data_IF_240603678769
#
_entry.id   IF_240603678769
#
_cell.length_a   1.000
_cell.length_b   1.000
_cell.length_c   1.000
_cell.angle_alpha   90.00
_cell.angle_beta   90.00
_cell.angle_gamma   90.00
#
_symmetry.space_group_name_H-M   'P 1'
#
loop_
_entity.id
_entity.type
_entity.pdbx_description
1 polymer ?
#
# COMPACT_ATOMS: atom_id res chain seq x y z
N UNK A 1 -5.27 -22.20 -22.70
CA UNK A 1 -4.51 -20.90 -22.40
C UNK A 1 -3.73 -20.55 -23.93
N UNK A 2 -4.09 -19.37 -24.22
CA UNK A 2 -4.46 -19.29 -25.95
C UNK A 2 -2.82 -18.83 -26.51
N UNK A 3 -2.56 -19.07 -27.71
CA UNK A 3 -1.39 -18.43 -28.45
C UNK A 3 -0.83 -17.03 -27.88
N UNK A 4 -2.04 -16.06 -27.78
CA UNK A 4 -1.81 -14.56 -27.54
C UNK A 4 -0.72 -14.66 -26.23
N UNK A 5 -1.59 -15.61 -25.08
CA UNK A 5 -0.28 -15.30 -23.99
C UNK A 5 0.79 -15.72 -23.74
N UNK A 6 1.16 -17.24 -24.85
CA UNK A 6 2.37 -17.30 -25.09
C UNK A 6 3.30 -16.46 -25.39
N UNK A 7 2.79 -15.43 -26.66
CA UNK A 7 3.21 -14.39 -27.63
C UNK A 7 3.86 -13.24 -26.77
N UNK A 8 2.75 -12.69 -25.78
CA UNK A 8 3.12 -11.89 -24.98
C UNK A 8 4.74 -12.45 -23.99
N UNK A 9 3.84 -13.31 -23.42
CA UNK A 9 5.52 -14.18 -22.54
C UNK A 9 6.37 -13.99 -23.15
N UNK A 10 6.47 -14.12 -24.50
CA UNK A 10 8.06 -14.18 -25.19
C UNK A 10 8.41 -13.55 -25.35
N UNK A 11 7.94 -12.28 -25.51
CA UNK A 11 8.26 -11.42 -26.10
C UNK A 11 8.67 -10.47 -24.60
N UNK A 12 8.14 -10.58 -23.63
CA UNK A 12 8.70 -9.50 -22.24
C UNK A 12 9.92 -10.39 -22.08
N UNK A 13 9.95 -11.31 -22.45
CA UNK A 13 11.55 -11.96 -21.94
C UNK A 13 12.60 -11.75 -23.19
N UNK A 14 12.23 -11.86 -24.32
CA UNK A 14 13.15 -12.13 -25.45
C UNK A 14 13.23 -10.40 -25.88
N UNK A 15 12.32 -9.64 -25.85
CA UNK A 15 12.51 -7.83 -25.96
C UNK A 15 11.89 -7.13 -24.73
N UNK A 16 12.88 -7.86 -23.45
CA UNK A 16 12.71 -7.13 -22.22
C UNK A 16 12.05 -5.66 -21.98
N UNK A 17 13.23 -4.78 -22.27
CA UNK A 17 13.15 -3.49 -22.36
C UNK A 17 11.90 -2.73 -23.78
N UNK A 18 12.19 -3.08 -25.00
CA UNK A 18 11.31 -2.55 -25.66
C UNK A 18 9.57 -2.87 -25.17
N UNK A 19 9.26 -4.11 -24.51
CA UNK A 19 8.47 -4.66 -23.95
C UNK A 19 7.43 -3.54 -22.79
N UNK A 20 8.22 -3.48 -21.67
CA UNK A 20 8.30 -2.95 -20.80
C UNK A 20 8.01 -1.13 -20.76
N UNK A 21 8.98 -1.17 -22.01
CA UNK A 21 8.94 0.82 -22.06
C UNK A 21 7.06 0.93 -22.97
N UNK A 22 6.87 0.00 -23.57
CA UNK A 22 5.56 -0.05 -24.42
C UNK A 22 3.94 -0.06 -22.74
N UNK A 23 4.32 -1.44 -22.10
CA UNK A 23 2.97 -1.50 -21.25
C UNK A 23 4.05 -0.25 -19.97
N UNK A 24 4.58 0.43 -20.12
CA UNK A 24 4.87 1.85 -19.09
C UNK A 24 3.79 2.82 -19.45
N UNK A 25 3.23 3.06 -20.71
CA UNK A 25 2.38 4.04 -21.01
C UNK A 25 1.67 4.11 -20.34
N UNK A 26 0.79 2.58 -19.92
CA UNK A 26 -0.73 2.42 -19.40
C UNK A 26 -0.57 2.90 -17.67
N UNK A 27 0.54 3.41 -17.50
CA UNK A 27 0.70 4.32 -16.34
C UNK A 27 1.36 5.64 -16.31
N UNK A 28 0.22 6.84 -15.60
CA UNK A 28 0.62 7.90 -15.19
C UNK A 28 1.91 8.43 -14.61
N UNK A 29 3.06 9.14 -15.43
CA UNK A 29 4.42 9.85 -14.98
C UNK A 29 4.33 11.18 -15.64
N UNK A 30 4.73 11.69 -13.84
CA UNK A 30 5.00 13.29 -13.67
C UNK A 30 6.36 13.15 -14.64
N UNK A 31 7.43 12.41 -14.80
CA UNK A 31 8.10 12.40 -15.32
C UNK A 31 7.98 11.47 -16.02
N UNK A 32 8.08 10.86 -17.25
CA UNK A 32 8.57 9.67 -17.87
C UNK A 32 9.76 9.38 -17.92
N UNK A 33 10.05 7.74 -17.69
CA UNK A 33 11.34 7.32 -17.83
C UNK A 33 11.69 7.08 -19.12
N UNK A 34 13.23 7.99 -19.17
CA UNK A 34 13.75 7.28 -20.41
C UNK A 34 14.89 6.06 -20.58
N UNK A 35 15.27 5.71 -19.02
CA UNK A 35 15.68 4.53 -18.74
C UNK A 35 15.18 3.30 -18.13
N UNK A 36 14.95 2.66 -19.32
CA UNK A 36 13.87 1.67 -18.71
C UNK A 36 14.00 0.07 -17.89
N UNK A 37 15.45 -0.19 -18.57
CA UNK A 37 16.25 -0.99 -17.01
C UNK A 37 17.82 -1.03 -17.01
N UNK A 38 17.89 -0.86 -15.75
CA UNK A 38 19.57 -0.71 -15.62
C UNK A 38 20.10 -1.87 -14.93
N UNK A 39 20.60 -2.69 -15.65
CA UNK A 39 21.26 -3.75 -15.59
C UNK A 39 23.02 -3.73 -15.09
N UNK A 40 23.23 -2.52 -14.49
CA UNK A 40 25.14 -3.11 -14.10
C UNK A 40 25.41 -3.28 -12.93
N UNK A 41 24.53 -3.37 -11.98
CA UNK A 41 24.74 -4.01 -10.80
C UNK A 41 24.26 -4.98 -10.36
N UNK A 42 24.19 -6.64 -11.04
CA UNK A 42 23.30 -7.95 -10.99
C UNK A 42 23.65 -8.11 -9.69
N UNK A 43 22.45 -9.11 -8.84
CA UNK A 43 21.77 -9.33 -9.28
C UNK A 43 19.96 -7.88 -8.83
N UNK A 44 20.87 -6.92 -8.55
CA UNK A 44 19.80 -5.52 -7.66
C UNK A 44 19.51 -5.03 -9.19
N UNK A 45 19.18 -5.32 -10.39
CA UNK A 45 18.10 -4.11 -11.29
C UNK A 45 17.52 -2.98 -11.02
N UNK A 46 17.74 -2.01 -11.62
CA UNK A 46 16.51 -1.11 -11.49
C UNK A 46 15.54 -0.77 -12.88
N UNK A 47 14.38 -0.78 -12.46
CA UNK A 47 13.56 -0.24 -13.65
C UNK A 47 13.07 1.24 -13.65
N UNK A 48 13.04 2.26 -14.16
CA UNK A 48 12.91 2.97 -14.48
C UNK A 48 13.00 4.24 -13.59
N UNK A 49 14.24 3.89 -13.66
CA UNK A 49 15.03 4.79 -12.25
C UNK A 49 15.09 5.82 -12.05
N UNK A 50 15.07 6.79 -13.33
CA UNK A 50 14.72 8.26 -13.70
C UNK A 50 13.32 8.89 -14.48
N UNK A 51 12.22 7.97 -13.71
CA UNK A 51 10.94 8.24 -14.16
C UNK A 51 10.23 8.72 -12.88
N UNK A 52 9.01 9.73 -12.92
CA UNK A 52 8.79 9.91 -11.59
C UNK A 52 7.12 9.66 -11.59
N UNK A 53 6.52 9.12 -10.50
CA UNK A 53 5.13 8.29 -10.27
C UNK A 53 4.47 8.65 -8.83
N UNK A 54 3.59 7.95 -8.77
CA UNK A 54 3.02 7.97 -7.49
C UNK A 54 1.98 7.20 -7.74
N UNK A 55 2.24 6.19 -7.03
CA UNK A 55 1.00 4.71 -6.71
C UNK A 55 -0.45 5.28 -6.47
N UNK A 56 -0.83 6.09 -5.33
CA UNK A 56 -1.73 6.46 -5.28
C UNK A 56 -2.84 7.22 -6.10
N UNK A 57 -1.72 8.31 -7.21
CA UNK A 57 -2.38 9.37 -7.87
C UNK A 57 -2.69 8.05 -9.14
N UNK A 58 -2.37 7.02 -9.39
CA UNK A 58 -2.38 6.27 -10.45
C UNK A 58 -3.64 5.23 -9.86
N UNK A 59 -4.10 4.39 -8.87
CA UNK A 59 -4.81 4.11 -8.44
C UNK A 59 -6.32 4.45 -8.23
N UNK A 60 -6.33 5.75 -7.71
CA UNK A 60 -6.90 6.53 -7.34
C UNK A 60 -7.72 7.74 -7.88
N UNK A 61 -6.46 8.92 -7.73
CA UNK A 61 -6.81 10.33 -8.01
C UNK A 61 -7.25 10.27 -10.03
N UNK A 62 -6.67 9.71 -10.40
CA UNK A 62 -6.75 9.48 -12.15
C UNK A 62 -7.74 8.80 -12.60
N UNK A 63 -8.31 8.00 -11.55
CA UNK A 63 -9.54 7.44 -12.13
C UNK A 63 -10.73 8.47 -11.67
N UNK A 64 -10.90 9.80 -10.74
CA UNK A 64 -11.34 10.41 -10.53
C UNK A 64 -11.50 12.07 -11.32
N UNK A 65 -10.24 12.06 -11.91
CA UNK A 65 -10.00 13.01 -12.94
C UNK A 65 -10.27 12.64 -14.53
N UNK A 66 -10.45 11.15 -14.57
CA UNK A 66 -11.07 10.69 -16.11
C UNK A 66 -12.76 10.41 -15.54
N UNK A 67 -13.62 11.15 -14.88
CA UNK A 67 -14.86 11.24 -14.52
C UNK A 67 -15.07 10.05 -14.14
N UNK A 68 -14.33 9.37 -13.52
CA UNK A 68 -14.98 7.83 -13.03
C UNK A 68 -15.57 7.78 -11.32
N UNK A 69 -15.62 9.10 -10.90
CA UNK A 69 -15.39 9.91 -9.70
C UNK A 69 -16.63 8.80 -8.40
N UNK A 70 -17.81 8.55 -9.28
CA UNK A 70 -18.70 7.88 -8.46
C UNK A 70 -19.04 6.64 -8.86
N UNK A 71 -17.91 5.50 -9.94
CA UNK A 71 -17.90 4.17 -9.60
C UNK A 71 -17.12 3.75 -8.21
N UNK A 72 -17.85 2.40 -8.06
CA UNK A 72 -17.52 1.84 -6.73
C UNK A 72 -15.87 1.80 -7.07
N UNK A 73 -14.80 1.92 -5.61
CA UNK A 73 -13.47 1.93 -5.42
C UNK A 73 -13.27 0.16 -4.84
N UNK A 74 -14.52 0.30 -3.93
CA UNK A 74 -14.38 -0.70 -2.48
C UNK A 74 -15.68 -1.17 -2.59
N UNK A 75 -16.17 -2.31 -2.14
CA UNK A 75 -17.48 -3.32 -1.68
C UNK A 75 -16.67 -3.75 -0.64
N UNK A 76 -16.97 -3.26 0.68
CA UNK A 76 -17.05 -3.43 1.86
C UNK A 76 -18.33 -4.65 2.20
N UNK A 77 -17.94 -6.47 2.32
CA UNK A 77 -18.81 -6.69 2.95
C UNK A 77 -18.83 -7.59 4.01
N UNK A 78 -18.85 -7.51 5.59
CA UNK A 78 -18.76 -8.73 6.71
C UNK A 78 -19.34 -8.99 7.06
N UNK A 79 -20.00 -10.48 6.76
CA UNK A 79 -20.80 -11.52 7.31
C UNK A 79 -20.76 -11.22 8.86
N UNK A 80 -19.41 -10.98 9.49
CA UNK A 80 -19.12 -11.56 11.00
C UNK A 80 -19.51 -10.14 11.51
N UNK A 81 -19.91 -9.22 11.33
CA UNK A 81 -20.52 -7.63 11.91
C UNK A 81 -22.05 -7.56 11.27
N UNK A 82 -22.24 -8.21 10.32
CA UNK A 82 -23.37 -7.36 9.29
C UNK A 82 -23.06 -6.24 8.65
N UNK A 83 -21.87 -5.57 8.37
CA UNK A 83 -22.20 -4.48 7.80
C UNK A 83 -21.41 -4.96 6.56
N UNK A 84 -22.09 -3.66 5.83
CA UNK A 84 -21.81 -3.48 4.02
C UNK A 84 -21.59 -2.25 4.29
N UNK A 85 -20.32 -1.53 2.72
CA UNK A 85 -19.95 -0.56 2.93
C UNK A 85 -19.65 -0.42 1.03
N UNK A 86 -20.39 0.59 0.58
CA UNK A 86 -19.71 0.88 -0.94
C UNK A 86 -19.22 2.46 -0.78
N UNK A 87 -17.71 2.40 -1.70
CA UNK A 87 -17.30 3.23 -1.58
C UNK A 87 -16.83 3.70 -2.93
N UNK A 88 -17.08 5.25 -3.06
CA UNK A 88 -17.07 5.65 -4.66
C UNK A 88 -15.74 6.12 -4.44
N UNK A 89 -15.05 6.21 -5.81
CA UNK A 89 -13.80 6.93 -5.98
C UNK A 89 -13.76 8.18 -5.63
N UNK A 90 -14.63 9.03 -5.49
CA UNK A 90 -14.21 10.13 -4.92
C UNK A 90 -14.53 10.06 -3.43
N UNK A 91 -15.19 9.53 -2.71
CA UNK A 91 -15.07 9.05 -1.13
C UNK A 91 -14.04 8.94 -0.50
N UNK A 92 -13.52 7.97 -1.63
CA UNK A 92 -12.08 7.02 -0.92
C UNK A 92 -11.06 8.16 -1.29
N UNK A 93 -10.95 8.62 -2.44
CA UNK A 93 -9.81 10.22 -2.63
C UNK A 93 -10.22 11.46 -1.05
N UNK A 94 -11.44 11.51 -0.66
CA UNK A 94 -11.27 12.29 0.23
C UNK A 94 -11.31 11.91 1.92
N UNK A 95 -11.56 10.20 2.03
CA UNK A 95 -10.70 9.84 3.03
C UNK A 95 -9.27 9.91 3.27
N UNK A 96 -8.55 9.12 1.59
CA UNK A 96 -7.28 9.25 1.40
C UNK A 96 -6.72 10.17 2.08
N UNK A 97 -6.74 11.47 1.32
CA UNK A 97 -6.42 12.65 1.75
C UNK A 97 -6.27 13.05 3.16
N UNK A 98 -7.46 12.99 3.97
CA UNK A 98 -7.65 13.15 5.19
C UNK A 98 -6.97 12.20 6.11
N UNK A 99 -6.23 11.07 5.74
CA UNK A 99 -5.59 10.23 6.60
C UNK A 99 -4.23 10.42 6.14
N UNK A 100 -3.51 11.41 4.92
CA UNK A 100 -2.47 11.13 4.31
C UNK A 100 -2.66 12.73 5.28
N UNK A 101 -3.19 13.77 5.41
CA UNK A 101 -2.98 15.15 6.37
C UNK A 101 -2.62 14.48 7.87
N UNK A 102 -3.31 13.67 8.18
CA UNK A 102 -3.24 13.23 9.82
C UNK A 102 -1.84 12.49 9.40
N UNK A 103 -1.38 11.27 8.97
CA UNK A 103 -0.11 11.02 8.80
C UNK A 103 0.73 12.38 9.01
N UNK A 104 1.21 13.13 8.30
CA UNK A 104 1.45 14.17 8.16
C UNK A 104 1.76 15.08 8.95
N UNK A 105 0.66 15.47 9.58
CA UNK A 105 0.33 15.95 11.29
C UNK A 105 1.20 15.68 12.28
N UNK A 106 1.46 14.09 12.56
CA UNK A 106 2.25 12.81 13.08
C UNK A 106 3.89 13.00 12.86
N UNK A 107 4.37 13.88 11.79
CA UNK A 107 5.63 13.82 11.33
C UNK A 107 6.20 12.94 10.04
N UNK A 108 5.10 12.28 9.55
CA UNK A 108 5.51 11.54 8.37
C UNK A 108 5.78 12.16 7.38
N UNK A 109 6.89 11.59 6.49
CA UNK A 109 7.67 12.47 5.32
C UNK A 109 7.76 11.10 4.28
N UNK A 110 8.30 11.72 2.43
CA UNK A 110 8.81 10.79 1.86
C UNK A 110 9.83 9.96 2.47
N UNK A 111 9.62 8.18 2.27
CA UNK A 111 10.57 7.50 2.21
C UNK A 111 10.74 6.93 4.11
N UNK A 112 9.93 7.61 4.94
CA UNK A 112 9.22 7.34 6.36
C UNK A 112 8.56 5.94 6.14
N UNK A 113 8.77 4.65 7.18
CA UNK A 113 8.21 3.76 7.53
C UNK A 113 6.98 3.53 8.24
N UNK A 114 5.49 3.23 7.49
CA UNK A 114 4.45 3.40 8.30
C UNK A 114 4.28 1.77 8.21
N UNK A 115 3.92 0.97 9.57
CA UNK A 115 3.73 0.47 9.90
C UNK A 115 2.41 -0.39 10.03
N UNK A 116 1.00 -0.57 9.43
CA UNK A 116 0.01 -0.86 9.36
C UNK A 116 -0.26 -2.41 9.79
N UNK A 117 -0.80 -2.23 11.19
CA UNK A 117 -1.81 -3.74 11.66
C UNK A 117 -3.34 -3.66 12.00
N UNK A 118 -3.71 -3.98 11.36
CA UNK A 118 -5.25 -4.34 11.32
C UNK A 118 -5.79 -5.06 10.94
N UNK A 119 -6.99 -5.74 10.81
CA UNK A 119 -7.65 -6.39 10.85
C UNK A 119 -8.00 -5.69 9.18
N UNK A 120 -8.80 -7.11 7.99
CA UNK A 120 -8.81 -6.63 6.92
C UNK A 120 -10.63 -5.59 6.34
N UNK A 121 -9.86 -4.06 7.01
CA UNK A 121 -11.32 -3.73 6.63
C UNK A 121 -11.19 -2.11 6.14
N UNK A 122 -12.11 -1.40 5.14
CA UNK A 122 -11.57 -0.12 4.20
C UNK A 122 -10.40 0.89 4.50
N UNK A 123 -10.63 1.02 6.01
CA UNK A 123 -9.22 1.91 6.82
C UNK A 123 -7.71 0.91 6.40
N UNK A 124 -7.75 -0.35 6.61
CA UNK A 124 -6.52 -0.73 6.26
C UNK A 124 -6.07 0.04 4.33
N UNK A 125 -7.07 -0.23 3.09
CA UNK A 125 -6.50 0.47 2.18
C UNK A 125 -6.60 1.80 1.94
N UNK A 126 -7.33 2.63 2.90
CA UNK A 126 -7.26 3.91 3.15
C UNK A 126 -5.76 4.31 3.56
N UNK A 127 -5.50 3.88 4.64
CA UNK A 127 -3.88 3.49 5.28
C UNK A 127 -3.00 3.66 4.19
N UNK A 128 -2.55 2.17 3.34
CA UNK A 128 -2.28 1.99 2.41
C UNK A 128 -1.35 3.48 1.34
N UNK A 129 -2.75 3.62 0.85
CA UNK A 129 -2.85 4.67 -0.15
C UNK A 129 -3.00 5.68 0.28
N UNK A 130 -2.84 6.54 1.36
CA UNK A 130 -2.26 7.74 2.37
C UNK A 130 -1.09 7.72 2.46
N UNK A 131 -0.12 6.62 2.34
CA UNK A 131 1.45 6.44 2.67
C UNK A 131 1.60 6.54 1.35
N UNK A 132 1.28 5.73 -0.05
CA UNK A 132 1.38 6.23 -0.93
C UNK A 132 0.94 7.38 -1.85
N UNK A 133 0.30 8.37 -1.31
CA UNK A 133 0.11 9.52 -2.06
C UNK A 133 1.40 10.90 -1.39
N UNK A 134 1.86 10.28 -0.18
CA UNK A 134 2.82 11.29 0.50
C UNK A 134 4.52 10.53 0.50
N UNK A 135 4.16 9.62 -0.18
CA UNK A 135 5.92 9.20 -0.50
C UNK A 135 6.22 8.47 0.53
N UNK A 136 5.28 7.75 1.78
CA UNK A 136 5.85 6.89 2.65
C UNK A 136 5.75 5.71 2.28
N UNK A 137 6.77 4.40 3.14
CA UNK A 137 6.59 3.04 3.04
C UNK A 137 5.65 2.55 3.86
N UNK A 138 4.25 2.00 3.03
CA UNK A 138 3.82 1.00 4.39
C UNK A 138 4.42 -0.24 4.55
N UNK A 139 4.44 -0.92 5.57
CA UNK A 139 5.11 -1.97 5.77
C UNK A 139 2.87 -2.91 6.55
N UNK A 140 2.60 -3.42 5.58
CA UNK A 140 1.55 -4.66 6.13
C UNK A 140 1.67 -5.89 6.94
N UNK A 141 1.34 -6.06 8.14
CA UNK A 141 1.36 -7.28 9.29
C UNK A 141 0.32 -7.51 8.63
N UNK A 142 0.02 -8.51 8.91
CA UNK A 142 -1.10 -9.73 8.97
C UNK A 142 -1.67 -9.77 10.50
N UNK A 143 -3.06 -9.38 10.67
CA UNK A 143 -3.80 -9.40 11.56
C UNK A 143 -3.65 -10.62 12.71
N UNK A 144 -3.20 -11.53 12.02
CA UNK A 144 -2.97 -12.79 12.88
C UNK A 144 -1.93 -13.10 13.54
N UNK A 145 -0.98 -12.34 13.04
CA UNK A 145 0.64 -12.29 14.02
C UNK A 145 0.40 -12.03 15.56
N UNK A 146 1.44 -12.79 16.32
CA UNK A 146 1.51 -12.40 17.51
C UNK A 146 2.34 -11.36 17.78
N UNK A 147 2.45 -10.91 18.92
CA UNK A 147 3.28 -9.37 19.12
C UNK A 147 4.91 -9.81 19.05
N UNK A 148 5.94 -10.57 19.19
CA UNK A 148 7.22 -11.07 18.80
C UNK A 148 7.18 -10.25 17.39
N UNK A 149 6.38 -11.22 16.27
CA UNK A 149 6.47 -10.95 14.91
C UNK A 149 6.19 -9.72 14.64
N UNK A 150 5.35 -8.86 15.35
CA UNK A 150 5.20 -7.35 15.02
C UNK A 150 6.21 -6.57 15.85
N UNK A 151 7.01 -6.81 16.39
CA UNK A 151 7.90 -6.52 17.42
C UNK A 151 8.88 -6.57 16.76
N UNK A 152 9.22 -8.29 15.75
CA UNK A 152 10.12 -7.95 14.56
C UNK A 152 10.34 -6.82 13.60
N UNK A 153 9.01 -6.85 12.98
CA UNK A 153 8.58 -5.89 11.54
C UNK A 153 9.28 -4.77 12.18
N UNK A 154 8.61 -3.96 13.66
CA UNK A 154 8.99 -2.58 13.97
C UNK A 154 10.63 -2.88 14.09
N UNK A 155 11.47 -3.53 14.53
CA UNK A 155 12.87 -3.58 14.38
C UNK A 155 13.70 -3.78 13.33
N UNK A 156 12.85 -4.41 12.34
CA UNK A 156 13.59 -4.57 10.81
C UNK A 156 13.01 -3.20 10.35
N UNK A 157 11.89 -2.94 9.91
CA UNK A 157 11.78 -1.48 9.34
C UNK A 157 12.06 0.05 9.89
N UNK A 158 12.78 0.07 11.26
CA UNK A 158 12.68 0.92 11.85
C UNK A 158 11.36 2.33 11.83
N UNK A 159 10.16 1.61 11.61
CA UNK A 159 8.70 2.40 11.77
C UNK A 159 8.85 3.92 12.54
N UNK A 160 8.63 4.63 11.91
CA UNK A 160 8.04 5.53 12.37
C UNK A 160 6.81 5.88 13.15
N UNK A 161 5.52 5.33 12.69
CA UNK A 161 4.37 5.35 13.14
C UNK A 161 3.80 3.84 12.88
N UNK A 162 2.89 3.71 13.94
CA UNK A 162 2.22 2.15 13.91
C UNK A 162 0.70 2.99 13.63
N UNK A 163 0.17 2.38 12.56
CA UNK A 163 -1.32 2.21 12.59
C UNK A 163 -2.02 0.83 12.83
N UNK A 164 -2.78 1.05 13.32
CA UNK A 164 -4.24 -0.31 13.98
C UNK A 164 -5.33 -0.15 14.72
N UNK A 165 -6.06 -0.81 14.83
CA UNK A 165 -7.39 -1.05 15.32
C UNK A 165 -7.52 -1.33 16.86
N UNK A 166 -8.37 -1.12 17.45
CA UNK A 166 -8.59 -1.94 18.67
C UNK A 166 -8.31 -3.29 19.15
N UNK A 167 -10.08 -3.53 18.27
CA UNK A 167 -10.22 -5.10 17.83
C UNK A 167 -10.34 -5.37 16.53
N UNK A 168 -10.77 -6.65 15.69
CA UNK A 168 -11.16 -7.32 14.87
C UNK A 168 -12.26 -8.04 15.34
N UNK A 169 -12.67 -8.70 14.09
CA UNK A 169 -13.90 -9.68 14.54
C UNK A 169 -13.41 -10.77 13.80
N UNK A 170 -13.51 -12.07 14.56
CA UNK A 170 -13.41 -13.24 13.30
C UNK A 170 -14.44 -14.14 13.54
N UNK A 171 -14.82 -15.43 13.19
CA UNK A 171 -15.83 -16.34 13.36
C UNK A 171 -15.65 -16.91 15.17
N UNK A 172 -16.50 -16.59 15.95
CA UNK A 172 -16.67 -17.23 17.13
C UNK A 172 -15.52 -16.11 18.40
N UNK A 173 -15.09 -15.47 17.86
CA UNK A 173 -13.98 -14.05 18.76
C UNK A 173 -13.72 -13.06 18.44
N UNK A 174 -13.52 -12.47 19.55
CA UNK A 174 -13.29 -10.63 19.21
C UNK A 174 -11.21 -10.94 19.21
N UNK A 175 -10.56 -10.37 18.52
CA UNK A 175 -9.24 -10.32 18.80
C UNK A 175 -8.36 -8.99 18.85
N UNK A 176 -8.70 -8.58 20.03
CA UNK A 176 -7.71 -7.41 20.81
C UNK A 176 -6.42 -7.37 20.37
N UNK A 177 -6.43 -6.21 19.35
CA UNK A 177 -5.12 -5.60 18.76
C UNK A 177 -4.15 -4.76 19.47
N UNK A 178 -5.14 -4.29 20.27
CA UNK A 178 -4.31 -3.21 21.13
C UNK A 178 -3.24 -3.24 22.22
N UNK A 179 -3.83 -4.90 22.99
CA UNK A 179 -3.10 -5.24 23.87
C UNK A 179 -1.68 -6.33 23.31
N UNK A 180 -1.88 -6.82 21.74
CA UNK A 180 -0.91 -7.19 21.21
C UNK A 180 -0.01 -5.63 20.57
N UNK A 181 -0.46 -5.16 20.28
CA UNK A 181 0.58 -3.69 19.92
C UNK A 181 1.10 -3.35 21.36
N UNK A 182 0.59 -3.25 22.37
CA UNK A 182 1.36 -2.60 23.84
C UNK A 182 2.79 -3.33 23.77
N UNK A 183 2.16 -4.81 23.72
CA UNK A 183 3.27 -6.07 23.97
C UNK A 183 4.11 -6.08 23.23
N UNK A 184 4.41 -6.18 21.54
CA UNK A 184 5.13 -5.98 20.46
C UNK A 184 5.79 -4.25 20.79
N UNK A 185 5.64 -3.00 21.22
CA UNK A 185 6.28 -2.22 21.53
C UNK A 185 7.15 -2.14 22.42
N UNK A 186 6.53 -3.22 23.89
CA UNK A 186 7.38 -3.44 25.33
C UNK A 186 8.62 -4.30 24.32
N UNK A 187 8.60 -5.23 23.90
CA UNK A 187 9.97 -6.37 22.86
C UNK A 187 10.01 -5.70 21.85
N UNK A 188 10.02 -4.30 21.57
CA UNK A 188 11.04 -3.85 20.27
C UNK A 188 11.61 -3.15 20.90
N UNK A 189 13.87 -3.51 20.23
CA UNK A 189 14.18 -3.22 20.36
C UNK A 189 13.95 -1.52 19.49
N UNK A 190 13.63 -1.07 18.83
CA UNK A 190 13.16 0.22 18.08
C UNK A 190 12.29 0.74 18.67
N UNK A 191 12.02 2.19 19.09
CA UNK A 191 10.82 2.96 19.88
C UNK A 191 10.30 3.63 19.04
N UNK A 192 8.66 3.19 18.61
CA UNK A 192 7.95 4.40 18.15
C UNK A 192 7.58 4.92 18.72
N UNK A 193 7.87 6.23 18.27
CA UNK A 193 7.17 7.57 19.27
C UNK A 193 5.71 7.71 18.91
N UNK A 194 5.47 7.13 18.12
CA UNK A 194 3.65 6.99 18.17
C UNK A 194 2.93 5.67 17.49
#
# INVERSE_FOLDING_TARGET
MTQKYNEIYQESIQNREGFWKEISNDIFWYKKPTKILNSQNPPFYKWFEDGVTNTCYNALDLHVDQGKGEKLAIIYDSPITGSKENITYNKLKEKVALFAGALKKQGVSKGDRVIIYMPMIPEAVIAMLACGRIGAVHSVVFGGFAANELASRIDDSKAKILVTASCGYEPGRTVHYKPLVNKALELANHKIKK
#
